data_IF_532094430693
#
_entry.id   IF_532094430693
#
_cell.length_a   1.000
_cell.length_b   1.000
_cell.length_c   1.000
_cell.angle_alpha   90.00
_cell.angle_beta   90.00
_cell.angle_gamma   90.00
#
_symmetry.space_group_name_H-M   'P 1'
#
loop_
_entity.id
_entity.type
_entity.pdbx_description
1 polymer ?
#
# COMPACT_ATOMS: atom_id res chain seq x y z
N UNK A 1 -3.35 -25.03 -7.10
CA UNK A 1 -4.62 -23.99 -7.66
C UNK A 1 -4.76 -22.32 -7.11
N UNK A 2 -4.13 -21.49 -8.08
CA UNK A 2 -3.82 -20.00 -7.76
C UNK A 2 -4.70 -19.81 -7.71
N UNK A 3 -5.75 -19.51 -6.27
CA UNK A 3 -7.07 -18.99 -5.66
C UNK A 3 -6.81 -17.11 -6.17
N UNK A 4 -7.06 -16.72 -7.28
CA UNK A 4 -6.86 -15.02 -7.41
C UNK A 4 -7.73 -14.60 -6.06
N UNK A 5 -7.19 -13.45 -5.68
CA UNK A 5 -7.40 -12.59 -4.11
C UNK A 5 -8.77 -12.05 -4.75
N UNK A 6 -9.41 -12.36 -4.13
CA UNK A 6 -10.42 -10.89 -3.78
C UNK A 6 -10.87 -9.84 -4.21
N UNK A 7 -11.54 -9.54 -4.75
CA UNK A 7 -11.31 -7.98 -5.48
C UNK A 7 -10.03 -7.27 -5.34
N UNK A 8 -9.27 -7.72 -5.99
CA UNK A 8 -7.19 -7.51 -5.71
C UNK A 8 -7.37 -5.67 -6.75
N UNK A 9 -6.65 -5.31 -6.48
CA UNK A 9 -6.65 -3.93 -7.10
C UNK A 9 -5.19 -3.65 -6.81
N UNK A 10 -4.49 -3.01 -7.86
CA UNK A 10 -3.34 -2.13 -7.72
C UNK A 10 -2.98 -0.84 -8.37
N UNK A 11 -2.21 0.09 -7.71
CA UNK A 11 -1.91 0.79 -8.50
C UNK A 11 -1.05 1.69 -8.06
N UNK A 12 -0.98 3.61 -8.37
CA UNK A 12 -0.25 4.32 -8.12
C UNK A 12 -1.23 5.68 -7.24
N UNK A 13 -1.02 6.02 -6.20
CA UNK A 13 -1.56 7.62 -5.99
C UNK A 13 -0.61 8.60 -6.17
N UNK A 14 -1.10 9.31 -6.76
CA UNK A 14 0.26 10.73 -6.58
C UNK A 14 -0.49 11.42 -5.43
N UNK A 15 0.68 11.68 -4.39
CA UNK A 15 0.62 12.04 -2.65
C UNK A 15 1.69 12.93 -2.78
N UNK A 16 1.71 13.89 -2.31
CA UNK A 16 2.75 15.07 -1.65
C UNK A 16 3.98 15.07 -2.65
N UNK A 17 3.77 14.85 -4.34
CA UNK A 17 5.21 15.20 -4.91
C UNK A 17 5.62 14.15 -5.41
N UNK A 18 5.02 12.93 -4.90
CA UNK A 18 5.42 11.21 -5.60
C UNK A 18 4.28 10.32 -6.08
N UNK A 19 4.48 9.42 -6.13
CA UNK A 19 3.64 8.25 -6.82
C UNK A 19 4.03 7.24 -6.08
N UNK A 20 2.88 6.44 -4.78
CA UNK A 20 3.33 5.55 -4.29
C UNK A 20 2.37 4.50 -4.43
N UNK A 21 3.36 3.64 -4.97
CA UNK A 21 2.47 2.03 -5.10
C UNK A 21 1.60 1.38 -4.09
N UNK A 22 0.80 1.12 -4.37
CA UNK A 22 -0.16 0.06 -3.38
C UNK A 22 -1.00 -1.24 -4.34
N UNK A 23 -0.48 -2.42 -3.72
CA UNK A 23 -2.28 -2.87 -4.05
C UNK A 23 -3.28 -3.38 -2.60
N UNK A 24 -4.29 -3.61 -2.76
CA UNK A 24 -5.61 -3.46 -1.94
C UNK A 24 -5.99 -5.00 -2.46
N UNK A 25 -6.69 -5.90 -1.54
CA UNK A 25 -7.98 -6.85 -1.99
C UNK A 25 -8.57 -7.16 -0.39
N UNK A 26 -9.73 -7.83 -0.74
CA UNK A 26 -10.72 -8.03 -0.03
C UNK A 26 -11.63 -6.92 0.49
N UNK A 27 -12.66 -6.95 0.99
CA UNK A 27 -13.60 -6.35 1.46
C UNK A 27 -13.90 -5.95 3.39
N UNK A 28 -14.70 -5.32 3.76
CA UNK A 28 -14.66 -5.22 5.39
C UNK A 28 -13.76 -3.45 5.23
N UNK A 29 -13.32 -3.97 7.07
CA UNK A 29 -12.53 -3.03 8.13
C UNK A 29 -11.27 -3.31 7.20
N UNK A 30 -10.38 -1.79 7.56
CA UNK A 30 -9.27 -1.31 6.23
C UNK A 30 -8.29 -2.04 7.56
N UNK A 31 -7.44 -3.16 7.21
CA UNK A 31 -5.78 -3.70 7.95
C UNK A 31 -5.21 -2.82 6.56
N UNK A 32 -3.89 -2.13 7.36
CA UNK A 32 -2.81 -1.21 6.43
C UNK A 32 -1.97 -2.01 6.99
N UNK A 33 -1.15 -2.53 6.11
CA UNK A 33 0.44 -3.08 5.83
C UNK A 33 1.55 -2.24 5.63
N UNK A 34 2.02 -1.67 6.47
CA UNK A 34 3.40 -0.75 6.35
C UNK A 34 4.56 -1.59 6.15
N UNK A 35 5.64 -1.54 5.03
CA UNK A 35 6.82 -2.42 5.31
C UNK A 35 8.20 -2.09 6.04
N UNK A 36 9.21 -2.79 6.53
CA UNK A 36 10.40 -1.97 7.35
C UNK A 36 11.67 -1.39 6.53
N UNK A 37 12.86 -0.59 6.89
CA UNK A 37 13.12 0.00 6.21
C UNK A 37 14.08 -0.83 5.26
N UNK A 38 14.19 -0.86 3.99
CA UNK A 38 14.63 -1.77 3.36
C UNK A 38 14.00 -2.84 2.52
N UNK A 39 13.04 -2.87 2.46
CA UNK A 39 11.78 -3.37 2.59
C UNK A 39 10.89 -2.93 1.54
N UNK A 40 9.98 -3.78 0.83
CA UNK A 40 8.62 -3.73 0.41
C UNK A 40 7.33 -4.50 0.66
N UNK A 41 6.32 -3.94 -0.08
CA UNK A 41 5.11 -4.65 0.13
C UNK A 41 5.21 -6.44 0.05
N UNK A 42 6.31 -6.79 -0.93
CA UNK A 42 6.36 -8.39 -0.71
C UNK A 42 6.78 -8.79 0.78
N UNK A 43 7.06 -7.65 1.89
CA UNK A 43 7.26 -8.48 2.78
C UNK A 43 6.02 -9.35 3.81
N UNK A 44 4.92 -9.15 3.13
CA UNK A 44 3.47 -9.20 3.56
C UNK A 44 2.41 -10.16 2.70
N UNK A 45 3.66 -10.41 1.49
CA UNK A 45 2.92 -11.65 0.86
C UNK A 45 1.99 -12.69 1.37
N UNK A 46 1.98 -13.38 2.69
CA UNK A 46 1.75 -14.24 2.97
C UNK A 46 0.14 -14.36 4.13
N UNK A 47 0.76 -12.34 4.64
CA UNK A 47 -0.36 -12.16 5.39
C UNK A 47 -1.56 -11.02 4.84
N UNK A 48 -1.04 -10.22 3.51
CA UNK A 48 -1.79 -10.09 2.55
C UNK A 48 -2.76 -10.98 1.71
N UNK A 49 -2.33 -12.20 1.71
CA UNK A 49 -3.29 -13.56 1.35
C UNK A 49 -4.53 -13.65 2.64
N UNK A 50 -3.86 -14.00 3.53
CA UNK A 50 -4.65 -14.52 4.87
C UNK A 50 -5.53 -13.56 5.09
N UNK A 51 -5.42 -12.48 5.07
CA UNK A 51 -6.23 -11.10 5.69
C UNK A 51 -7.57 -11.05 5.02
N UNK A 52 -6.64 -10.93 3.46
CA UNK A 52 -7.86 -10.54 2.76
C UNK A 52 -9.12 -11.27 2.80
N UNK A 53 -9.17 -12.13 3.14
CA UNK A 53 -10.35 -13.27 3.30
C UNK A 53 -11.28 -12.67 4.15
N UNK A 54 -10.91 -11.96 5.15
CA UNK A 54 -11.86 -11.18 6.46
C UNK A 54 -12.41 -9.76 6.24
N UNK A 55 -10.54 -8.70 5.59
CA UNK A 55 -10.56 -7.69 5.73
C UNK A 55 -10.33 -7.16 4.65
N UNK A 56 -10.55 -5.41 4.10
CA UNK A 56 -9.91 -4.76 3.08
C UNK A 56 -8.80 -4.47 3.14
N UNK A 57 -7.14 -5.16 2.96
CA UNK A 57 -6.24 -5.58 3.51
C UNK A 57 -5.65 -4.04 2.03
N UNK A 58 -4.37 -3.47 2.66
CA UNK A 58 -3.66 -2.35 1.93
C UNK A 58 -2.29 -2.63 2.22
N UNK A 59 -1.47 -2.45 0.60
CA UNK A 59 -0.13 -2.50 1.77
C UNK A 59 0.18 -1.76 0.44
N UNK A 60 1.47 -0.90 0.43
CA UNK A 60 1.96 0.38 -0.04
C UNK A 60 3.71 -0.14 0.13
N UNK A 61 4.36 0.90 -1.01
CA UNK A 61 5.68 0.76 -0.84
C UNK A 61 5.61 2.34 -0.45
N UNK A 62 6.55 2.61 0.80
CA UNK A 62 7.02 3.91 1.18
C UNK A 62 7.61 4.48 0.34
N UNK A 63 7.66 5.66 -0.04
CA UNK A 63 8.31 6.74 -0.89
C UNK A 63 9.95 6.19 -1.23
N UNK A 64 10.40 6.05 -2.00
CA UNK A 64 11.71 5.55 -2.29
C UNK A 64 12.10 4.55 -1.83
N UNK A 65 11.24 3.24 -1.71
CA UNK A 65 11.36 1.48 -2.08
C UNK A 65 10.18 1.05 -2.70
N UNK A 66 10.69 0.07 -3.55
CA UNK A 66 9.68 -1.20 -4.13
C UNK A 66 9.72 -0.12 -5.76
N UNK A 67 7.99 0.00 -5.88
CA UNK A 67 8.04 0.31 -7.63
C UNK A 67 8.11 2.00 -6.75
N UNK A 68 7.73 2.56 -5.93
CA UNK A 68 7.87 4.10 -5.66
C UNK A 68 8.85 4.63 -5.33
N UNK A 69 9.77 4.77 -6.38
CA UNK A 69 11.35 4.72 -6.36
C UNK A 69 11.58 6.43 -6.49
N UNK A 70 10.54 7.12 -7.29
CA UNK A 70 10.50 8.49 -7.54
C UNK A 70 10.42 10.29 -6.73
N UNK A 71 10.81 9.78 -5.66
CA UNK A 71 11.04 11.10 -5.14
C UNK A 71 12.28 12.03 -5.43
N UNK A 72 11.31 13.17 -6.18
CA UNK A 72 12.25 14.34 -7.03
C UNK A 72 12.40 15.04 -6.01
N UNK A 73 11.80 15.78 -4.55
CA UNK A 73 11.86 16.66 -3.70
C UNK A 73 12.61 16.15 -2.60
N UNK A 74 13.21 17.56 -1.73
CA UNK A 74 13.85 16.66 -0.46
C UNK A 74 12.88 16.61 0.82
N UNK A 75 11.70 16.70 0.83
CA UNK A 75 10.28 16.88 2.07
C UNK A 75 9.83 15.40 1.84
N UNK A 76 10.57 14.65 2.71
CA UNK A 76 10.17 13.21 3.36
C UNK A 76 9.31 13.12 4.36
N UNK A 77 7.90 12.84 3.97
CA UNK A 77 7.37 12.76 5.34
C UNK A 77 6.46 11.33 5.22
N UNK A 78 6.91 9.93 5.78
CA UNK A 78 6.25 9.35 5.72
C UNK A 78 4.41 9.11 6.43
N UNK A 79 4.61 9.87 7.34
CA UNK A 79 2.77 10.22 8.00
C UNK A 79 2.57 10.86 6.59
N UNK A 80 2.41 11.90 6.30
CA UNK A 80 1.92 12.94 5.44
C UNK A 80 1.56 11.96 4.04
N UNK A 81 2.50 11.02 3.73
CA UNK A 81 2.51 10.39 2.30
C UNK A 81 1.38 9.37 2.93
N UNK A 82 1.39 8.61 4.06
CA UNK A 82 0.83 7.39 4.06
C UNK A 82 -1.06 8.19 4.27
N UNK A 83 -0.87 8.89 5.39
CA UNK A 83 -1.99 10.26 5.22
C UNK A 83 -2.59 10.37 4.17
N UNK A 84 -2.21 11.34 2.55
CA UNK A 84 -2.11 11.39 1.76
C UNK A 84 -2.79 10.06 1.02
N UNK A 85 -2.01 8.83 0.84
CA UNK A 85 -2.61 7.47 -0.01
C UNK A 85 -4.11 7.21 0.72
N UNK A 86 -4.18 7.35 1.82
CA UNK A 86 -5.36 6.82 2.82
C UNK A 86 -6.40 7.41 2.29
N UNK A 87 -6.41 9.23 2.19
CA UNK A 87 -7.54 9.98 1.70
C UNK A 87 -7.73 9.22 -0.12
N UNK A 88 -6.38 9.25 -0.83
CA UNK A 88 -6.87 8.74 -2.17
C UNK A 88 -7.75 7.31 -2.42
N UNK A 89 -7.27 6.48 -1.49
CA UNK A 89 -7.80 4.91 -1.31
C UNK A 89 -9.60 5.28 -0.67
N UNK A 90 -10.16 6.45 -0.06
CA UNK A 90 -11.21 6.21 0.22
C UNK A 90 -11.46 5.66 2.04
N UNK A 91 -10.16 5.75 2.38
CA UNK A 91 -9.95 5.29 3.95
C UNK A 91 -10.01 6.09 4.96
N UNK A 92 -11.40 6.05 5.89
CA UNK A 92 -11.27 6.62 7.37
C UNK A 92 -10.17 6.20 8.38
#
# INVERSE_FOLDING_TARGET
MTTSLPDFASGYADVNGTRIYYEAAGSGAPVLLAHGLSLDTRMWDDQFSMLARDYRVIRYDARGHGKSVNATDNSYSHADDLLGLLNKLEIE
#
